data_IF_882935897034
#
_entry.id   IF_882935897034
#
_cell.length_a   1.000
_cell.length_b   1.000
_cell.length_c   1.000
_cell.angle_alpha   90.00
_cell.angle_beta   90.00
_cell.angle_gamma   90.00
#
_symmetry.space_group_name_H-M   'P 1'
#
loop_
_entity.id
_entity.type
_entity.pdbx_description
1 polymer ?
#
# COMPACT_ATOMS: atom_id res chain seq x y z
N UNK A 1 -26.33 -6.55 -50.15
CA UNK A 1 -25.80 -7.37 -49.11
C UNK A 1 -24.33 -7.12 -49.04
N UNK A 2 -24.27 -6.12 -48.05
CA UNK A 2 -22.64 -5.21 -47.82
C UNK A 2 -21.83 -6.16 -47.00
N UNK A 3 -20.48 -6.18 -46.96
CA UNK A 3 -19.75 -6.80 -46.15
C UNK A 3 -19.79 -6.08 -44.21
N UNK A 4 -19.81 -7.38 -43.64
CA UNK A 4 -19.87 -7.06 -42.13
C UNK A 4 -18.31 -6.70 -41.77
N UNK A 5 -18.19 -5.68 -41.46
CA UNK A 5 -16.95 -5.49 -41.17
C UNK A 5 -16.61 -6.23 -39.67
N UNK A 6 -15.87 -7.09 -40.04
CA UNK A 6 -15.56 -7.73 -38.64
C UNK A 6 -14.08 -6.71 -37.88
N UNK A 7 -14.97 -6.06 -36.58
CA UNK A 7 -14.24 -5.60 -35.30
C UNK A 7 -13.16 -6.70 -35.06
N UNK A 8 -12.29 -6.57 -35.60
CA UNK A 8 -11.01 -7.01 -34.75
C UNK A 8 -10.76 -7.16 -33.16
N UNK A 9 -11.10 -8.07 -32.51
CA UNK A 9 -10.97 -7.99 -30.78
C UNK A 9 -9.63 -8.32 -30.67
N UNK A 10 -9.03 -7.32 -29.95
CA UNK A 10 -7.76 -6.97 -29.94
C UNK A 10 -7.23 -8.32 -29.22
N UNK A 11 -6.02 -8.44 -29.02
CA UNK A 11 -5.55 -9.99 -28.67
C UNK A 11 -5.76 -10.19 -26.69
N UNK A 12 -6.43 -10.80 -26.28
CA UNK A 12 -6.32 -11.09 -24.91
C UNK A 12 -5.69 -10.80 -23.82
N UNK A 13 -5.21 -9.61 -22.79
CA UNK A 13 -4.47 -9.33 -21.96
C UNK A 13 -3.72 -10.80 -21.40
N UNK A 14 -2.31 -11.04 -21.87
CA UNK A 14 -1.41 -12.00 -21.12
C UNK A 14 -0.82 -11.93 -19.39
N UNK A 15 -2.16 -12.23 -18.73
CA UNK A 15 -1.22 -11.87 -17.32
C UNK A 15 -0.67 -12.11 -16.78
N UNK A 16 0.11 -13.38 -17.48
CA UNK A 16 1.70 -14.04 -17.67
C UNK A 16 2.68 -12.84 -17.72
N UNK A 17 2.56 -11.75 -18.48
CA UNK A 17 3.40 -10.91 -18.79
C UNK A 17 3.21 -9.61 -18.14
N UNK A 18 1.88 -9.44 -17.57
CA UNK A 18 1.78 -8.38 -16.40
C UNK A 18 2.01 -8.86 -15.33
N UNK A 19 2.52 -10.10 -14.88
CA UNK A 19 3.29 -11.18 -13.45
C UNK A 19 4.84 -10.33 -13.19
N UNK A 20 5.34 -10.80 -14.95
CA UNK A 20 7.23 -10.84 -14.74
C UNK A 20 6.86 -9.80 -15.03
N UNK A 21 6.54 -8.99 -15.26
CA UNK A 21 6.27 -6.78 -15.01
C UNK A 21 6.51 -6.25 -13.67
N UNK A 22 5.80 -6.97 -13.17
CA UNK A 22 5.48 -6.76 -11.69
C UNK A 22 6.37 -6.63 -11.09
N UNK A 23 6.20 -8.63 -10.87
CA UNK A 23 8.14 -9.37 -10.73
C UNK A 23 9.66 -8.34 -10.89
N UNK A 24 9.50 -8.08 -12.42
CA UNK A 24 10.93 -7.01 -12.72
C UNK A 24 10.95 -5.59 -12.04
N UNK A 25 9.63 -5.43 -11.84
CA UNK A 25 9.74 -3.90 -11.27
C UNK A 25 10.18 -3.84 -9.94
N UNK A 26 9.36 -5.02 -8.79
CA UNK A 26 10.24 -5.07 -7.53
C UNK A 26 11.42 -5.61 -7.55
N UNK A 27 12.14 -6.48 -7.99
CA UNK A 27 13.53 -6.74 -8.40
C UNK A 27 14.42 -4.73 -8.73
N UNK A 28 14.21 -4.39 -9.51
CA UNK A 28 14.63 -3.43 -9.98
C UNK A 28 14.71 -2.62 -9.55
N UNK A 29 13.01 -1.97 -8.28
CA UNK A 29 13.55 -1.06 -7.44
C UNK A 29 14.07 -1.64 -6.01
N UNK A 30 14.22 -2.69 -6.18
CA UNK A 30 15.63 -3.07 -4.34
C UNK A 30 17.11 -2.80 -4.88
N UNK A 31 17.13 -3.33 -6.69
CA UNK A 31 18.61 -2.72 -7.38
C UNK A 31 18.96 -1.68 -7.04
N UNK A 32 18.22 -1.01 -8.41
CA UNK A 32 18.63 0.54 -8.12
C UNK A 32 17.50 1.62 -7.68
N UNK A 33 16.51 1.43 -6.89
CA UNK A 33 15.69 2.26 -6.67
C UNK A 33 14.58 2.95 -7.50
N UNK A 34 13.67 4.16 -7.19
CA UNK A 34 13.08 4.43 -7.64
C UNK A 34 13.71 5.33 -8.85
N UNK A 35 14.57 6.17 -8.51
CA UNK A 35 15.63 6.69 -9.75
C UNK A 35 16.32 6.32 -10.57
N UNK A 36 16.78 5.21 -10.36
CA UNK A 36 17.61 4.39 -11.35
C UNK A 36 16.35 3.09 -12.22
N UNK A 37 15.16 3.22 -11.83
CA UNK A 37 13.69 2.29 -12.67
C UNK A 37 13.64 3.15 -14.28
N UNK A 38 13.83 1.89 -15.34
CA UNK A 38 13.56 2.50 -16.43
C UNK A 38 12.48 1.69 -16.52
N UNK A 39 11.86 2.08 -18.01
CA UNK A 39 10.95 1.63 -18.55
C UNK A 39 11.50 0.33 -19.58
N UNK A 40 12.87 0.28 -19.98
CA UNK A 40 13.97 -0.48 -20.80
C UNK A 40 14.36 -1.13 -20.30
N UNK A 41 14.89 -1.31 -18.72
CA UNK A 41 15.23 -2.14 -17.83
C UNK A 41 14.34 -3.35 -17.44
N UNK A 42 13.31 -2.68 -17.10
CA UNK A 42 11.47 -3.42 -16.69
C UNK A 42 11.66 -4.44 -18.45
N UNK A 43 11.12 -3.37 -19.29
CA UNK A 43 10.99 -4.49 -20.57
C UNK A 43 11.96 -5.52 -20.64
N UNK A 44 13.56 -5.20 -20.67
CA UNK A 44 14.17 -6.00 -20.69
C UNK A 44 13.95 -7.55 -20.05
N UNK A 45 13.91 -7.44 -18.23
CA UNK A 45 13.88 -8.44 -17.76
C UNK A 45 12.54 -9.23 -17.66
N UNK A 46 11.50 -8.01 -17.71
CA UNK A 46 10.57 -8.97 -17.82
C UNK A 46 10.34 -9.74 -19.41
N UNK A 47 11.33 -9.82 -20.25
CA UNK A 47 11.34 -10.57 -21.74
C UNK A 47 10.31 -9.90 -22.78
N UNK A 48 9.88 -8.39 -22.39
CA UNK A 48 8.57 -8.05 -23.23
C UNK A 48 9.85 -6.87 -23.83
N UNK A 49 9.16 -6.32 -24.84
CA UNK A 49 9.19 -4.53 -25.07
C UNK A 49 8.80 -3.05 -24.82
N UNK A 50 9.45 -2.04 -24.66
CA UNK A 50 9.11 -0.62 -24.25
C UNK A 50 7.70 -0.39 -24.63
N UNK A 51 7.49 -0.63 -25.80
CA UNK A 51 6.57 -0.35 -26.60
C UNK A 51 5.17 -0.79 -26.06
N UNK A 52 5.52 -2.20 -25.95
CA UNK A 52 4.52 -2.83 -25.33
C UNK A 52 3.92 -2.68 -23.69
N UNK A 53 4.71 -2.07 -22.92
CA UNK A 53 4.78 -1.71 -21.76
C UNK A 53 4.08 -0.33 -21.80
N UNK A 54 4.59 0.81 -22.72
CA UNK A 54 4.10 1.90 -22.69
C UNK A 54 2.27 1.55 -23.29
N UNK A 55 2.03 0.98 -23.79
CA UNK A 55 0.12 0.52 -23.88
C UNK A 55 -0.09 0.43 -22.92
N UNK A 56 0.50 -0.21 -21.76
CA UNK A 56 -0.59 -0.84 -20.35
C UNK A 56 0.06 0.53 -19.22
N UNK A 57 1.05 0.68 -19.26
CA UNK A 57 1.09 1.65 -18.10
C UNK A 57 1.93 3.00 -18.83
N UNK A 58 1.44 4.16 -18.37
CA UNK A 58 2.01 5.53 -19.26
C UNK A 58 3.27 6.10 -18.51
N UNK A 59 3.74 5.52 -17.70
CA UNK A 59 5.50 5.43 -17.18
C UNK A 59 5.75 4.42 -16.14
N UNK A 60 7.70 4.68 -15.77
CA UNK A 60 7.95 4.36 -14.60
C UNK A 60 6.64 3.92 -13.08
N UNK A 61 6.42 5.25 -13.26
CA UNK A 61 5.43 5.79 -11.94
C UNK A 61 4.01 4.97 -11.57
N UNK A 62 3.30 4.43 -13.04
CA UNK A 62 2.46 3.93 -13.21
C UNK A 62 2.71 2.08 -12.43
N UNK A 63 3.89 1.97 -13.47
CA UNK A 63 4.36 0.86 -12.97
C UNK A 63 4.64 0.68 -11.21
N UNK A 64 5.33 0.89 -10.60
CA UNK A 64 5.77 1.43 -9.59
C UNK A 64 4.06 1.17 -8.75
N UNK A 65 3.24 1.97 -9.18
CA UNK A 65 1.93 1.45 -8.00
C UNK A 65 1.44 0.59 -8.65
N UNK A 66 1.06 -0.10 -9.71
CA UNK A 66 1.11 -1.58 -10.13
C UNK A 66 1.12 -2.64 -9.35
N UNK A 67 2.45 -2.64 -9.22
CA UNK A 67 3.60 -3.61 -8.24
C UNK A 67 3.46 -3.45 -7.52
N UNK A 68 3.15 -2.01 -6.48
CA UNK A 68 2.84 -1.79 -5.29
C UNK A 68 1.17 -2.59 -4.91
N UNK A 69 0.15 -2.59 -5.85
CA UNK A 69 -0.84 -2.84 -5.61
C UNK A 69 -1.24 -4.07 -5.14
N UNK A 70 -0.62 -4.97 -6.43
CA UNK A 70 -0.43 -6.73 -6.61
C UNK A 70 0.57 -7.22 -5.46
N UNK A 71 1.51 -6.21 -4.67
CA UNK A 71 2.36 -7.21 -3.44
C UNK A 71 1.57 -6.88 -1.86
N UNK A 72 0.77 -5.38 -1.81
CA UNK A 72 0.48 -5.39 -0.72
C UNK A 72 -1.01 -4.97 -0.79
N UNK A 73 -1.90 -4.87 -2.40
CA UNK A 73 -2.70 -4.26 -1.85
C UNK A 73 -3.82 -5.23 -1.32
N UNK A 74 -3.23 -6.97 -1.50
CA UNK A 74 -4.26 -7.83 -1.37
C UNK A 74 -4.54 -9.02 -0.97
N UNK A 75 -3.45 -8.20 0.44
CA UNK A 75 -3.50 -9.26 2.02
C UNK A 75 -4.83 -8.44 2.83
N UNK A 76 -5.36 -9.50 2.87
CA UNK A 76 -6.56 -8.74 4.28
C UNK A 76 -6.53 -9.03 5.16
N UNK A 77 -6.61 -8.28 6.08
CA UNK A 77 -6.29 -8.06 7.63
C UNK A 77 -7.18 -9.38 8.41
N UNK A 78 -6.41 -10.50 8.86
CA UNK A 78 -7.15 -11.33 9.34
C UNK A 78 -8.42 -11.55 10.51
N UNK A 79 -9.14 -12.50 10.40
CA UNK A 79 -10.45 -12.19 12.19
C UNK A 79 -9.97 -13.56 12.38
N UNK A 80 -8.82 -13.48 13.96
CA UNK A 80 -8.94 -14.42 14.29
C UNK A 80 -9.75 -14.26 15.88
N UNK A 81 -10.74 -13.80 15.65
CA UNK A 81 -11.19 -13.07 17.04
C UNK A 81 -10.71 -12.16 18.18
N UNK A 82 -9.40 -12.29 17.44
CA UNK A 82 -9.20 -10.86 18.89
C UNK A 82 -8.72 -9.65 18.03
N UNK A 83 -9.28 -8.47 18.41
CA UNK A 83 -9.05 -7.03 18.06
C UNK A 83 -7.07 -6.79 17.67
N UNK A 84 -6.62 -7.05 18.56
CA UNK A 84 -5.44 -6.19 19.11
C UNK A 84 -4.53 -6.99 17.98
N UNK A 85 -4.21 -8.70 18.34
CA UNK A 85 -3.74 -9.38 16.65
C UNK A 85 -4.17 -8.98 15.09
N UNK A 86 -5.36 -9.10 15.28
CA UNK A 86 -5.85 -8.74 13.69
C UNK A 86 -5.28 -7.16 13.52
N UNK A 87 -5.45 -6.26 14.52
CA UNK A 87 -4.28 -5.04 14.42
C UNK A 87 -2.73 -5.15 14.00
N UNK A 88 -2.27 -5.94 14.69
CA UNK A 88 -0.88 -5.95 14.50
C UNK A 88 -0.82 -6.63 13.56
N UNK A 89 -1.59 -7.66 12.88
CA UNK A 89 -1.31 -8.51 11.60
C UNK A 89 -1.30 -7.28 10.51
N UNK A 90 -2.09 -6.61 10.21
CA UNK A 90 -2.31 -5.56 9.00
C UNK A 90 -0.97 -4.53 9.28
N UNK A 91 -1.06 -4.02 10.32
CA UNK A 91 0.47 -2.90 10.62
C UNK A 91 1.18 -3.47 9.89
N UNK A 92 1.49 -5.13 10.57
CA UNK A 92 3.19 -5.72 10.43
C UNK A 92 3.42 -6.13 8.64
N UNK A 93 2.44 -6.15 7.86
CA UNK A 93 1.89 -6.35 7.04
C UNK A 93 2.32 -5.03 6.04
N UNK A 94 2.09 -3.95 6.33
CA UNK A 94 2.46 -2.76 6.09
C UNK A 94 3.76 -2.18 5.99
N UNK A 95 4.23 -2.59 7.15
CA UNK A 95 5.56 -2.69 7.85
C UNK A 95 6.77 -3.36 6.60
N UNK A 96 6.55 -4.16 6.69
CA UNK A 96 7.26 -5.29 5.81
C UNK A 96 7.38 -5.26 4.22
N UNK A 97 5.73 -4.54 3.75
CA UNK A 97 5.86 -3.90 2.77
C UNK A 97 7.11 -3.34 1.89
N UNK A 98 7.23 -2.62 3.08
CA UNK A 98 7.79 -0.40 2.99
C UNK A 98 9.60 -1.18 3.27
N UNK A 99 9.62 -2.16 4.37
CA UNK A 99 10.88 -2.56 4.46
C UNK A 99 11.96 -3.56 3.62
N UNK A 100 10.68 -4.75 3.39
CA UNK A 100 11.47 -5.74 2.41
C UNK A 100 11.36 -6.14 1.07
N UNK A 101 9.92 -5.14 0.55
CA UNK A 101 9.90 -5.09 -0.60
C UNK A 101 9.99 -4.59 -1.65
N UNK A 102 10.11 -3.20 -1.35
CA UNK A 102 10.43 -1.80 -2.14
C UNK A 102 11.33 -0.88 -1.51
N UNK A 103 11.70 -1.03 -0.33
CA UNK A 103 12.80 0.10 -0.03
C UNK A 103 12.66 1.52 0.40
N UNK A 104 13.06 1.83 1.30
CA UNK A 104 13.01 3.25 2.21
C UNK A 104 13.11 4.52 0.88
N UNK A 105 13.53 4.00 -0.40
CA UNK A 105 13.51 5.30 -1.00
C UNK A 105 12.75 5.46 -2.13
N UNK A 106 11.40 3.96 -2.33
CA UNK A 106 10.60 4.57 -3.18
C UNK A 106 9.53 5.30 -3.03
N UNK A 107 9.20 5.29 -1.39
CA UNK A 107 7.96 6.14 -1.11
C UNK A 107 8.18 7.83 -1.12
N UNK A 108 9.36 8.24 -0.37
CA UNK A 108 9.31 9.31 -0.58
C UNK A 108 9.55 9.89 -2.03
N UNK A 109 10.04 9.25 -3.39
CA UNK A 109 10.15 10.18 -4.66
C UNK A 109 8.82 9.51 -4.96
N UNK A 110 8.18 8.44 -4.81
CA UNK A 110 6.73 8.46 -5.45
C UNK A 110 5.57 9.10 -4.89
N UNK A 111 5.63 9.25 -3.54
CA UNK A 111 4.97 10.99 -2.95
C UNK A 111 5.03 12.53 -3.75
N UNK A 112 6.42 12.71 -3.97
CA UNK A 112 6.13 13.56 -5.22
C UNK A 112 5.88 13.26 -6.66
N UNK A 113 5.69 12.37 -7.26
CA UNK A 113 5.40 12.12 -8.56
C UNK A 113 3.80 12.48 -8.46
N UNK A 114 2.89 11.56 -6.91
CA UNK A 114 1.82 11.74 -6.43
C UNK A 114 1.10 13.23 -6.09
N UNK A 115 2.23 14.12 -6.10
CA UNK A 115 1.87 15.47 -5.70
C UNK A 115 1.51 16.27 -7.30
N UNK A 116 2.18 15.91 -8.33
CA UNK A 116 2.22 16.36 -9.48
C UNK A 116 1.54 15.74 -11.13
N UNK A 117 1.12 14.61 -10.18
CA UNK A 117 0.51 14.28 -11.35
C UNK A 117 -1.35 13.59 -10.44
N UNK A 118 -2.31 13.98 -10.26
CA UNK A 118 -3.46 13.67 -10.21
C UNK A 118 -4.48 12.38 -10.15
N UNK A 119 -3.90 12.06 -11.69
CA UNK A 119 -4.59 10.95 -12.56
C UNK A 119 -3.79 9.65 -11.73
N UNK A 120 -2.60 9.15 -11.35
CA UNK A 120 -1.85 8.39 -10.99
C UNK A 120 -2.37 8.55 -9.26
N UNK A 121 -1.93 9.85 -8.76
CA UNK A 121 -2.58 9.90 -7.17
C UNK A 121 -4.13 9.46 -6.90
N UNK A 122 -5.14 9.50 -7.99
CA UNK A 122 -6.49 9.09 -8.06
C UNK A 122 -6.17 7.27 -8.28
N UNK A 123 -5.26 7.03 -8.58
CA UNK A 123 -5.19 5.53 -8.88
C UNK A 123 -4.59 4.73 -7.89
N UNK A 124 -3.63 5.45 -7.44
CA UNK A 124 -2.45 5.06 -6.00
C UNK A 124 -3.66 5.35 -4.40
N UNK A 125 -4.89 6.19 -4.53
CA UNK A 125 -5.17 6.39 -3.49
C UNK A 125 -6.97 5.15 -3.94
N UNK A 126 -7.25 5.14 -4.59
CA UNK A 126 -8.41 3.74 -4.95
C UNK A 126 -7.93 2.52 -4.92
N UNK A 127 -6.50 2.01 -5.54
CA UNK A 127 -6.32 0.84 -5.59
C UNK A 127 -5.22 0.05 -4.55
N UNK A 128 -4.61 1.31 -4.17
CA UNK A 128 -3.50 1.24 -2.96
C UNK A 128 -3.95 1.22 -1.39
N UNK A 129 -4.56 2.75 -1.71
CA UNK A 129 -4.79 3.33 0.04
C UNK A 129 -5.51 2.92 0.16
N UNK A 130 -6.90 2.87 -0.26
CA UNK A 130 -7.78 2.78 0.68
C UNK A 130 -8.36 1.35 0.39
N UNK A 131 -8.01 0.57 -0.39
CA UNK A 131 -7.84 -1.05 -0.08
C UNK A 131 -7.45 -1.75 1.07
N UNK A 132 -6.05 -1.03 1.59
CA UNK A 132 -5.66 -1.61 2.99
C UNK A 132 -6.44 -1.05 4.22
N UNK A 133 -6.67 0.52 3.63
CA UNK A 133 -7.22 0.96 4.81
C UNK A 133 -8.87 0.29 5.33
N UNK A 134 -9.80 0.12 4.12
CA UNK A 134 -10.72 -1.06 4.31
C UNK A 134 -10.84 -1.81 5.20
N UNK A 135 -9.61 -2.93 4.70
CA UNK A 135 -9.17 -4.23 5.34
C UNK A 135 -9.15 -4.05 6.67
N UNK A 136 -8.57 -2.95 7.18
CA UNK A 136 -7.91 -2.75 8.77
C UNK A 136 -9.22 -1.77 9.31
N UNK A 137 -10.23 -1.13 8.81
CA UNK A 137 -10.91 -0.94 9.63
C UNK A 137 -12.01 -1.66 9.42
N UNK A 138 -12.07 -2.70 8.84
CA UNK A 138 -13.28 -4.13 8.67
C UNK A 138 -12.75 -4.89 10.26
N UNK A 139 -11.72 -5.20 10.61
CA UNK A 139 -11.04 -5.79 11.89
C UNK A 139 -11.56 -4.48 13.01
N UNK A 140 -11.58 -3.51 13.00
CA UNK A 140 -11.80 -2.17 14.02
C UNK A 140 -13.60 -2.87 14.07
N UNK A 141 -13.81 -2.86 12.96
CA UNK A 141 -15.29 -2.74 12.91
C UNK A 141 -16.17 -3.86 13.76
N UNK A 142 -15.43 -4.99 13.29
CA UNK A 142 -15.30 -6.99 14.40
C UNK A 142 -15.04 -5.92 16.03
N UNK A 143 -13.59 -5.58 16.34
CA UNK A 143 -13.68 -5.32 17.77
C UNK A 143 -14.83 -4.41 18.46
N UNK A 144 -15.27 -3.58 17.58
CA UNK A 144 -16.83 -2.82 18.20
C UNK A 144 -17.76 -3.43 18.34
N UNK A 145 -17.96 -4.62 17.31
CA UNK A 145 -19.50 -5.52 17.19
C UNK A 145 -18.95 -6.79 18.38
N UNK A 146 -17.65 -6.68 19.07
CA UNK A 146 -17.55 -7.64 19.85
C UNK A 146 -17.23 -7.29 20.91
N UNK A 147 -17.70 -5.73 21.29
CA UNK A 147 -17.33 -4.72 22.21
C UNK A 147 -16.05 -4.51 23.09
N UNK A 148 -14.87 -5.32 22.26
CA UNK A 148 -13.73 -4.67 22.59
C UNK A 148 -13.20 -3.44 22.54
N UNK A 149 -14.07 -2.62 21.99
CA UNK A 149 -13.52 -0.65 21.35
C UNK A 149 -15.13 -0.56 21.19
N UNK A 150 -14.99 1.21 21.80
CA UNK A 150 -15.75 1.90 21.52
C UNK A 150 -16.24 2.01 20.23
N UNK A 151 -18.07 2.08 20.63
CA UNK A 151 -18.66 2.15 19.13
C UNK A 151 -18.59 3.72 18.79
N UNK A 152 -18.61 4.54 19.31
CA UNK A 152 -18.22 6.19 18.51
C UNK A 152 -16.69 6.47 18.52
N UNK A 153 -16.19 5.29 18.30
CA UNK A 153 -14.42 5.73 17.73
C UNK A 153 -14.39 6.79 16.41
N UNK A 154 -13.99 7.36 16.30
CA UNK A 154 -13.40 8.08 14.89
C UNK A 154 -12.46 7.05 14.58
N UNK A 155 -12.98 6.12 13.67
CA UNK A 155 -12.52 4.82 12.93
C UNK A 155 -11.20 5.63 12.02
N UNK A 156 -11.84 6.75 11.19
CA UNK A 156 -10.62 7.61 10.05
C UNK A 156 -9.39 7.98 10.93
N UNK A 157 -9.72 8.63 12.29
CA UNK A 157 -8.44 8.87 13.52
C UNK A 157 -7.87 7.52 13.31
N UNK A 158 -8.26 7.06 13.89
CA UNK A 158 -7.23 5.56 14.33
C UNK A 158 -6.58 4.98 13.46
N UNK A 159 -7.38 4.67 12.11
CA UNK A 159 -6.60 3.87 11.17
C UNK A 159 -5.58 5.18 10.75
N UNK A 160 -5.77 6.60 10.63
CA UNK A 160 -4.13 6.89 10.88
C UNK A 160 -3.55 7.06 11.63
N UNK A 161 -3.77 7.15 12.67
CA UNK A 161 -2.73 6.46 13.85
C UNK A 161 -1.87 5.02 13.70
N UNK A 162 -2.44 4.53 13.79
CA UNK A 162 -2.27 3.01 13.25
C UNK A 162 -0.78 2.62 11.90
N UNK A 163 -1.24 3.53 11.05
CA UNK A 163 -0.76 3.53 10.13
C UNK A 163 0.53 4.64 10.10
N UNK A 164 0.33 5.95 10.55
CA UNK A 164 1.33 6.77 10.70
C UNK A 164 2.64 6.47 10.52
N UNK A 165 2.61 6.18 12.15
CA UNK A 165 3.97 6.35 12.32
C UNK A 165 5.08 4.93 11.80
N UNK A 166 4.11 4.27 10.57
CA UNK A 166 5.08 3.03 9.62
C UNK A 166 5.53 4.23 8.47
N UNK A 167 4.33 5.06 8.18
CA UNK A 167 4.72 6.03 6.91
C UNK A 167 6.09 7.07 7.00
N UNK A 168 5.80 7.11 8.69
CA UNK A 168 6.81 8.79 8.34
C UNK A 168 8.01 8.17 9.12
N UNK A 169 8.11 7.43 9.75
CA UNK A 169 9.59 6.14 9.74
C UNK A 169 9.97 6.54 8.23
N UNK A 170 9.53 5.56 7.60
CA UNK A 170 9.94 5.52 6.19
C UNK A 170 10.06 6.89 5.41
N UNK A 171 9.11 7.75 5.64
CA UNK A 171 9.46 8.48 4.55
C UNK A 171 10.66 9.80 4.93
N UNK A 172 11.03 10.38 6.15
CA UNK A 172 11.78 10.57 6.53
C UNK A 172 13.16 9.72 7.46
N UNK A 173 13.37 8.59 7.67
CA UNK A 173 14.45 7.73 7.35
C UNK A 173 15.17 8.11 8.96
N UNK A 174 13.99 8.93 10.16
CA UNK A 174 14.98 9.29 11.35
C UNK A 174 14.98 8.10 12.59
N UNK A 175 13.92 7.02 11.93
CA UNK A 175 14.31 6.17 13.00
C UNK A 175 13.99 4.88 12.79
N UNK A 176 14.51 3.27 12.58
CA UNK A 176 14.18 2.54 12.02
C UNK A 176 12.78 1.65 11.74
N UNK A 177 12.50 1.30 10.96
CA UNK A 177 10.88 0.89 11.01
C UNK A 177 11.45 -0.65 11.54
N UNK A 178 11.29 -1.19 12.84
CA UNK A 178 11.83 -2.57 13.93
C UNK A 178 10.19 -3.87 13.49
N UNK A 179 10.76 -5.13 13.86
CA UNK A 179 9.94 -6.08 13.85
C UNK A 179 8.44 -5.98 14.91
N UNK A 180 8.97 -5.33 15.46
CA UNK A 180 8.29 -5.43 16.46
C UNK A 180 7.23 -3.87 16.70
N UNK A 181 7.54 -2.95 15.59
CA UNK A 181 6.77 -1.37 15.48
C UNK A 181 5.30 -1.57 15.52
N UNK A 182 4.80 -2.85 15.15
CA UNK A 182 3.33 -2.89 14.74
C UNK A 182 2.55 -3.27 16.76
N UNK A 183 3.36 -4.16 16.91
CA UNK A 183 3.21 -4.25 18.50
C UNK A 183 2.82 -3.14 19.18
N UNK A 184 3.62 -2.08 18.87
CA UNK A 184 4.39 -1.13 19.93
C UNK A 184 3.07 0.51 19.19
N UNK A 185 3.34 0.12 18.26
CA UNK A 185 1.86 1.39 17.79
C UNK A 185 -0.08 0.92 18.19
N UNK A 186 0.00 -0.75 17.87
CA UNK A 186 -1.30 -1.27 17.99
C UNK A 186 -1.75 -1.08 19.94
N UNK A 187 -0.50 -1.31 20.87
CA UNK A 187 -0.83 -1.00 22.01
C UNK A 187 -1.27 0.43 22.51
N UNK A 188 0.03 1.00 21.80
CA UNK A 188 0.14 2.69 22.36
C UNK A 188 -1.49 3.25 21.89
N UNK A 189 -2.24 3.07 20.90
CA UNK A 189 -3.34 3.25 20.23
C UNK A 189 -4.50 2.41 21.01
N UNK A 190 -4.38 1.42 21.15
CA UNK A 190 -5.64 1.09 22.19
C UNK A 190 -5.55 1.12 23.23
N UNK A 191 -4.58 1.34 24.21
CA UNK A 191 -4.35 1.38 25.66
C UNK A 191 -4.40 3.32 25.72
N UNK A 192 -4.10 3.98 24.61
CA UNK A 192 -3.60 5.35 25.09
C UNK A 192 -2.35 5.89 26.13
N UNK A 193 -2.67 7.22 26.44
CA UNK A 193 -1.31 7.95 26.42
C UNK A 193 -1.72 8.55 27.94
N UNK A 194 -3.06 8.27 28.27
CA UNK A 194 -3.20 9.17 29.52
C UNK A 194 -3.48 8.50 30.69
N UNK A 195 -3.20 8.69 31.91
CA UNK A 195 -3.45 7.95 32.90
C UNK A 195 -4.66 8.54 34.04
N UNK A 196 -5.52 7.24 34.55
CA UNK A 196 -6.58 7.64 35.26
C UNK A 196 -6.57 8.95 35.88
N UNK A 197 -5.60 9.71 36.27
CA UNK A 197 -5.37 10.61 37.01
C UNK A 197 -5.47 12.22 36.43
N UNK A 198 -5.66 11.88 35.01
CA UNK A 198 -5.07 13.03 33.76
C UNK A 198 -7.09 13.56 33.63
N UNK A 199 -7.17 15.12 34.43
CA UNK A 199 -8.10 15.04 33.90
C UNK A 199 -8.77 16.24 32.72
N UNK A 200 -7.96 16.14 31.59
CA UNK A 200 -8.20 17.13 30.79
C UNK A 200 -7.79 18.62 31.35
N UNK A 201 -7.64 19.64 30.20
CA UNK A 201 -7.72 20.87 30.82
C UNK A 201 -8.69 21.37 30.59
N UNK A 202 -9.32 22.10 31.97
CA UNK A 202 -10.67 22.85 31.90
C UNK A 202 -10.88 24.12 30.86
N UNK A 203 -11.07 23.75 29.75
CA UNK A 203 -11.13 24.74 28.76
C UNK A 203 -12.83 25.06 28.85
#
# INVERSE_FOLDING_TARGET
>A
MGPVTSTRAGRPRDERIDGAVREATVDLLNEVGYAGLTLEAVASRAGTSKPALRRRWRGRQHLVVDALVATVGAVPTPDTGCTRCDLIAGIRTLSEAFTTRIGRRVLPALVADLADDPELSAVFLRDYFHTRRASTAQALRRGIERGDLDPDLDLGLVLDMLASTTYYRVLFGHLPVTGNLAEQVVDVVLAGVVTPRWRGCGH
#
